data_IF_826157551984
#
_entry.id   IF_826157551984
#
_cell.length_a   1.000
_cell.length_b   1.000
_cell.length_c   1.000
_cell.angle_alpha   90.00
_cell.angle_beta   90.00
_cell.angle_gamma   90.00
#
_symmetry.space_group_name_H-M   'P 1'
#
loop_
_entity.id
_entity.type
_entity.pdbx_description
1 polymer ?
#
# COMPACT_ATOMS: atom_id res chain seq x y z
N UNK A 1 -9.18 -4.31 9.72
CA UNK A 1 -8.46 -5.48 8.72
C UNK A 1 -7.19 -5.33 8.92
N UNK A 2 -6.06 -5.83 8.92
CA UNK A 2 -4.85 -6.06 9.08
C UNK A 2 -4.28 -5.87 8.11
N UNK A 3 -2.61 -5.02 8.01
CA UNK A 3 -2.03 -5.35 7.43
C UNK A 3 -0.63 -5.37 7.16
N UNK A 4 0.16 -6.26 6.67
CA UNK A 4 1.23 -6.80 7.18
C UNK A 4 2.74 -6.24 5.84
N UNK A 5 3.68 -6.32 6.39
CA UNK A 5 5.02 -5.94 5.83
C UNK A 5 5.04 -7.28 4.45
N UNK A 6 5.02 -6.74 3.07
CA UNK A 6 4.89 -7.44 1.79
C UNK A 6 3.71 -7.90 1.73
N UNK A 7 2.84 -7.48 2.40
CA UNK A 7 1.25 -7.46 1.33
C UNK A 7 1.55 -6.52 0.14
N UNK A 8 0.82 -6.89 -0.75
CA UNK A 8 0.81 -5.93 -1.71
C UNK A 8 -0.60 -5.31 -1.60
N UNK A 9 -0.17 -4.04 -2.11
CA UNK A 9 -2.04 -3.11 -2.45
C UNK A 9 -2.21 -2.46 -4.10
N UNK A 10 -3.07 -2.85 -4.31
CA UNK A 10 -3.60 -2.31 -5.75
C UNK A 10 -4.42 -1.18 -5.87
N UNK A 11 -4.22 0.06 -5.65
CA UNK A 11 -4.39 1.78 -6.13
C UNK A 11 -5.25 1.35 -7.30
N UNK A 12 -6.26 1.78 -6.56
CA UNK A 12 -7.42 2.08 -7.94
C UNK A 12 -7.49 2.97 -8.38
N UNK A 13 -7.26 3.04 -10.03
CA UNK A 13 -7.09 3.85 -11.06
C UNK A 13 -8.87 4.29 -11.86
N UNK A 14 -8.04 5.17 -12.46
CA UNK A 14 -9.32 5.61 -13.30
C UNK A 14 -9.45 4.84 -14.93
N UNK A 15 -10.87 4.58 -15.55
CA UNK A 15 -11.50 3.82 -16.26
C UNK A 15 -10.33 4.28 -17.30
N UNK A 16 -9.45 3.01 -18.21
CA UNK A 16 -8.94 2.94 -18.87
C UNK A 16 -7.56 3.17 -18.70
N UNK A 17 -7.03 3.11 -16.89
CA UNK A 17 -5.64 3.13 -16.92
C UNK A 17 -5.36 1.74 -16.12
N UNK A 18 -4.07 1.13 -15.98
CA UNK A 18 -3.96 0.00 -15.25
C UNK A 18 -3.91 0.42 -14.29
N UNK A 19 -4.62 -0.37 -12.81
CA UNK A 19 -3.89 -0.24 -11.56
C UNK A 19 -2.40 -0.53 -11.08
N UNK A 20 -2.38 0.85 -10.11
CA UNK A 20 -0.72 0.55 -10.01
C UNK A 20 -0.87 -0.22 -8.72
N UNK A 21 0.40 -1.47 -8.59
CA UNK A 21 0.46 -1.86 -7.12
C UNK A 21 1.51 -1.38 -6.30
N UNK A 22 1.60 -1.66 -5.15
CA UNK A 22 2.96 -1.36 -4.01
C UNK A 22 2.81 -2.31 -3.40
N UNK A 23 4.21 -2.62 -2.94
CA UNK A 23 4.27 -3.42 -1.83
C UNK A 23 5.06 -2.83 -0.19
N UNK A 24 4.49 -3.24 0.48
CA UNK A 24 4.56 -2.78 1.96
C UNK A 24 5.93 -2.90 2.19
N UNK A 25 6.64 -2.52 2.28
CA UNK A 25 8.50 -2.52 3.02
C UNK A 25 8.46 -2.10 4.33
N UNK A 26 7.82 -1.27 4.95
CA UNK A 26 8.02 -1.21 6.36
C UNK A 26 6.44 -0.43 6.99
N UNK A 27 6.66 -1.08 8.18
CA UNK A 27 5.20 0.07 8.99
C UNK A 27 5.93 0.24 10.03
N UNK A 28 5.57 1.57 10.26
CA UNK A 28 6.25 2.91 11.61
C UNK A 28 5.03 3.16 12.17
N UNK A 29 5.46 3.99 13.20
CA UNK A 29 4.39 4.91 13.69
C UNK A 29 5.06 6.99 13.96
N UNK A 30 4.40 7.07 13.65
CA UNK A 30 4.25 8.86 13.46
C UNK A 30 3.79 9.45 14.22
N UNK A 31 4.09 10.14 14.99
CA UNK A 31 2.65 10.74 15.97
C UNK A 31 2.02 9.79 16.44
N UNK A 32 2.08 9.08 17.02
CA UNK A 32 1.29 8.10 17.40
C UNK A 32 0.52 7.21 16.76
N UNK A 33 0.07 7.58 15.35
CA UNK A 33 -0.71 6.97 14.18
C UNK A 33 0.61 5.99 13.44
N UNK A 34 -0.31 5.03 12.71
CA UNK A 34 0.77 3.68 12.12
C UNK A 34 0.67 4.49 10.77
N UNK A 35 2.00 4.16 10.09
CA UNK A 35 2.39 4.99 8.57
C UNK A 35 3.11 3.32 7.89
N UNK A 36 2.80 3.54 6.48
CA UNK A 36 3.66 2.65 6.01
C UNK A 36 4.12 3.02 4.57
N UNK A 37 5.09 2.77 4.78
CA UNK A 37 6.43 3.19 3.00
C UNK A 37 5.94 1.76 2.38
N UNK A 38 5.63 2.57 1.31
CA UNK A 38 5.47 1.51 0.18
C UNK A 38 5.87 2.08 -1.20
N UNK A 39 6.42 0.55 -1.90
CA UNK A 39 7.27 0.98 -2.97
C UNK A 39 6.67 0.11 -4.23
N UNK A 40 6.29 1.38 -5.34
CA UNK A 40 6.04 0.87 -6.87
C UNK A 40 6.42 -0.09 -7.25
N UNK A 41 5.88 -1.40 -7.48
CA UNK A 41 6.49 -2.68 -7.83
C UNK A 41 6.94 -2.58 -8.90
N UNK A 42 6.76 -1.65 -9.93
CA UNK A 42 7.42 -1.25 -11.23
C UNK A 42 8.40 -0.61 -11.37
N UNK A 43 8.35 0.41 -9.72
CA UNK A 43 9.37 0.75 -10.08
C UNK A 43 9.85 1.02 -8.33
N UNK A 44 11.17 0.66 -8.23
CA UNK A 44 11.44 0.41 -6.98
C UNK A 44 11.81 1.85 -6.16
N UNK A 45 12.36 2.51 -6.97
CA UNK A 45 12.77 4.06 -6.47
C UNK A 45 12.11 4.39 -5.89
N UNK A 46 10.46 4.55 -6.52
CA UNK A 46 9.55 5.42 -5.79
C UNK A 46 8.96 4.94 -4.69
N UNK A 47 9.11 5.36 -3.67
CA UNK A 47 8.89 4.91 -2.22
C UNK A 47 7.85 6.00 -1.43
N UNK A 48 6.71 6.12 -1.15
CA UNK A 48 5.50 6.76 -0.57
C UNK A 48 5.42 6.22 0.57
N UNK A 49 5.02 7.21 1.66
CA UNK A 49 4.84 7.14 3.44
C UNK A 49 3.10 7.39 3.17
N UNK A 50 2.21 6.19 3.33
CA UNK A 50 0.97 6.83 3.80
C UNK A 50 0.63 6.02 5.18
N UNK A 51 -0.51 7.19 5.44
CA UNK A 51 -0.75 6.42 7.08
C UNK A 51 -2.20 5.27 6.68
N UNK A 52 -1.96 4.10 7.93
CA UNK A 52 -2.26 2.92 7.37
C UNK A 52 -3.84 3.12 7.27
N UNK A 53 -4.54 3.92 7.72
CA UNK A 53 -6.11 4.28 7.97
C UNK A 53 -6.38 4.47 6.22
N UNK A 54 -5.39 5.14 5.93
CA UNK A 54 -5.82 4.96 4.11
C UNK A 54 -5.56 4.29 3.45
N UNK A 55 -4.59 3.43 3.44
CA UNK A 55 -4.52 1.98 2.97
C UNK A 55 -5.61 0.75 3.03
N UNK A 56 -6.15 1.10 4.37
CA UNK A 56 -6.91 0.20 4.79
C UNK A 56 -8.57 0.90 4.24
N UNK A 57 -8.47 2.30 3.28
CA UNK A 57 -9.66 2.82 2.64
C UNK A 57 -10.25 1.85 1.15
N UNK A 58 -11.21 0.83 1.52
CA UNK A 58 -11.38 0.06 0.25
C UNK A 58 -11.88 0.74 -0.89
N UNK A 59 -11.97 2.10 -0.52
CA UNK A 59 -12.56 2.85 -2.26
C UNK A 59 -11.48 3.27 -2.82
N UNK A 60 -10.33 2.85 -1.96
CA UNK A 60 -8.87 3.73 -2.57
C UNK A 60 -7.80 2.66 -2.76
N UNK A 61 -8.02 1.53 -2.50
CA UNK A 61 -6.99 0.37 -2.16
C UNK A 61 -7.33 -0.88 -1.91
N UNK A 62 -6.91 -1.85 -2.77
CA UNK A 62 -7.23 -3.41 -2.64
C UNK A 62 -6.21 -4.00 -2.09
N UNK A 63 -6.19 -4.85 -0.73
CA UNK A 63 -5.01 -5.42 -0.75
C UNK A 63 -4.73 -6.88 -0.80
N UNK A 64 -3.91 -7.75 -1.71
CA UNK A 64 -3.99 -8.85 -2.19
C UNK A 64 -2.91 -9.61 -1.22
N UNK A 65 -3.12 -9.89 -0.52
CA UNK A 65 -2.08 -11.07 0.30
C UNK A 65 -1.57 -11.97 0.02
N UNK A 66 -0.56 -12.23 0.39
CA UNK A 66 0.45 -12.78 0.02
C UNK A 66 -0.04 -14.23 0.11
N UNK A 67 0.42 -14.97 -0.66
CA UNK A 67 0.08 -16.45 -0.59
C UNK A 67 1.65 -17.14 -0.10
N UNK A 68 1.36 -18.15 0.70
CA UNK A 68 2.68 -19.09 1.00
C UNK A 68 2.74 -20.39 0.99
#
# INVERSE_FOLDING_TARGET
MEVFVNDILEKFSEVGHEPKRFIIKKIKTINQNLHAVIVDVDDEKTELLVALSVLQDRNKYKIIKTQQ
#
